data_IF_396813453482
#
_entry.id   IF_396813453482
#
_cell.length_a   1.000
_cell.length_b   1.000
_cell.length_c   1.000
_cell.angle_alpha   90.00
_cell.angle_beta   90.00
_cell.angle_gamma   90.00
#
_symmetry.space_group_name_H-M   'P 1'
#
loop_
_entity.id
_entity.type
_entity.pdbx_description
1 polymer ?
#
# COMPACT_ATOMS: atom_id res chain seq x y z
N UNK A 1 8.45 -8.20 -7.34
CA UNK A 1 9.72 -7.01 -7.45
C UNK A 1 10.31 -7.61 -6.58
N UNK A 2 11.96 -8.21 -6.32
CA UNK A 2 12.76 -8.72 -5.41
C UNK A 2 13.43 -7.31 -5.12
N UNK A 3 13.54 -7.47 -3.48
CA UNK A 3 14.44 -5.80 -3.02
C UNK A 3 15.65 -5.95 -3.33
N UNK A 4 16.01 -4.57 -3.60
CA UNK A 4 17.74 -4.43 -4.14
C UNK A 4 18.52 -4.49 -3.15
N UNK A 5 17.70 -4.07 -1.51
CA UNK A 5 18.44 -4.79 -0.35
C UNK A 5 19.17 -6.39 -0.41
N UNK A 6 17.66 -6.73 -0.78
CA UNK A 6 18.15 -8.20 -0.28
C UNK A 6 19.13 -9.05 -1.45
N UNK A 7 19.84 -8.61 -2.13
CA UNK A 7 20.69 -8.37 -3.39
C UNK A 7 22.23 -7.83 -3.05
N UNK A 8 22.31 -7.31 -1.23
CA UNK A 8 23.63 -6.69 -0.71
C UNK A 8 24.15 -5.43 -1.87
N UNK A 9 22.65 -4.46 -2.04
CA UNK A 9 23.01 -3.31 -2.52
C UNK A 9 22.55 -2.63 -1.02
N UNK A 10 23.60 -1.42 -0.82
CA UNK A 10 23.55 -0.79 0.12
C UNK A 10 22.36 0.66 0.09
N UNK A 11 21.34 0.64 1.35
CA UNK A 11 19.92 1.49 1.51
C UNK A 11 20.37 2.59 0.13
N UNK A 12 20.98 3.23 0.29
CA UNK A 12 21.24 4.69 -0.22
C UNK A 12 22.18 4.55 -1.40
N UNK A 13 22.14 3.62 -1.98
CA UNK A 13 22.53 2.97 -3.55
C UNK A 13 21.10 2.69 -4.20
N UNK A 14 20.75 1.65 -3.37
CA UNK A 14 19.19 1.34 -4.04
C UNK A 14 17.88 2.29 -3.85
N UNK A 15 18.52 3.64 -3.08
CA UNK A 15 17.42 4.71 -2.85
C UNK A 15 17.46 5.65 -4.32
N UNK A 16 19.00 5.82 -4.62
CA UNK A 16 19.20 6.81 -5.38
C UNK A 16 18.82 5.59 -7.13
N UNK A 17 18.97 4.62 -7.13
CA UNK A 17 18.58 4.12 -8.41
C UNK A 17 17.28 4.27 -9.04
N UNK A 18 16.16 4.04 -7.74
CA UNK A 18 14.71 3.99 -7.99
C UNK A 18 14.39 5.91 -7.97
N UNK A 19 15.09 6.83 -7.86
CA UNK A 19 15.10 7.84 -7.67
C UNK A 19 13.83 8.73 -5.91
N UNK A 20 14.20 7.65 -5.15
CA UNK A 20 13.73 8.07 -3.77
C UNK A 20 14.84 8.67 -2.79
N UNK A 21 14.46 9.18 -1.54
CA UNK A 21 15.06 9.31 -0.88
C UNK A 21 15.28 7.63 0.25
N UNK A 22 16.42 8.06 0.75
CA UNK A 22 16.85 6.83 1.58
C UNK A 22 16.05 6.55 2.55
N UNK A 23 15.45 7.21 3.29
CA UNK A 23 14.27 7.51 3.98
C UNK A 23 12.93 6.77 3.69
N UNK A 24 12.79 7.46 2.32
CA UNK A 24 11.45 6.65 1.59
C UNK A 24 11.46 5.54 1.42
N UNK A 25 12.90 5.45 1.06
CA UNK A 25 13.14 3.62 0.62
C UNK A 25 12.89 2.77 1.81
N UNK A 26 13.52 3.05 2.97
CA UNK A 26 13.42 2.13 4.06
C UNK A 26 12.27 2.23 4.68
N UNK A 27 10.93 3.09 4.73
CA UNK A 27 9.91 3.17 4.85
C UNK A 27 9.43 2.15 4.10
N UNK A 28 9.46 2.21 2.78
CA UNK A 28 8.53 1.15 1.85
C UNK A 28 9.03 -0.02 2.06
N UNK A 29 10.64 -0.38 2.38
CA UNK A 29 10.93 -2.14 2.89
C UNK A 29 9.90 -2.33 4.36
N UNK A 30 9.87 -1.65 4.81
CA UNK A 30 9.22 -2.09 6.19
C UNK A 30 7.69 -1.91 6.16
N UNK A 31 7.21 -1.14 5.51
CA UNK A 31 5.60 -1.84 4.98
C UNK A 31 5.70 -2.34 3.89
N UNK A 32 6.45 -3.06 2.85
CA UNK A 32 6.11 -3.84 2.02
C UNK A 32 5.45 -5.28 2.88
N UNK A 33 5.57 -5.66 3.83
CA UNK A 33 4.76 -6.76 4.86
C UNK A 33 3.41 -6.47 4.61
N UNK A 34 2.81 -5.31 5.26
CA UNK A 34 2.13 -4.50 5.42
C UNK A 34 1.00 -4.50 3.72
N UNK A 35 1.91 -4.15 2.80
CA UNK A 35 1.12 -3.80 1.81
C UNK A 35 0.81 -5.08 1.38
N UNK A 36 1.75 -6.23 1.30
CA UNK A 36 1.34 -7.97 1.04
C UNK A 36 0.24 -8.20 1.59
N UNK A 37 0.14 -7.90 3.09
CA UNK A 37 -1.15 -8.51 3.97
C UNK A 37 -2.34 -7.66 3.49
N UNK A 38 -2.10 -6.78 2.91
CA UNK A 38 -3.43 -5.85 2.26
C UNK A 38 -3.56 -6.44 1.18
N UNK A 39 -2.66 -6.73 0.62
CA UNK A 39 -3.37 -7.84 -1.33
C UNK A 39 -3.37 -9.00 -1.10
N UNK A 40 -3.00 -9.63 -0.13
CA UNK A 40 -3.37 -10.85 0.10
C UNK A 40 -4.53 -11.25 0.38
N UNK A 41 -5.24 -9.99 0.53
CA UNK A 41 -6.74 -9.91 1.63
C UNK A 41 -7.35 -9.92 -0.12
N UNK A 42 -8.11 -10.79 -0.63
CA UNK A 42 -9.14 -10.91 -1.80
C UNK A 42 -10.09 -9.87 -1.62
N UNK A 43 -10.83 -9.68 -0.48
CA UNK A 43 -11.60 -8.38 -0.60
C UNK A 43 -11.21 -7.07 -0.93
N UNK A 44 -9.90 -7.09 0.19
CA UNK A 44 -9.30 -5.73 -0.18
C UNK A 44 -8.60 -5.42 -1.31
N UNK A 45 -8.27 -5.89 -1.91
CA UNK A 45 -7.59 -6.30 -3.29
C UNK A 45 -8.36 -6.07 -4.76
N UNK A 46 -9.42 -6.44 -4.06
CA UNK A 46 -10.43 -6.39 -5.38
C UNK A 46 -11.27 -4.75 -5.07
N UNK A 47 -11.24 -4.73 -4.03
CA UNK A 47 -11.66 -3.17 -3.92
C UNK A 47 -10.87 -1.81 -3.94
N UNK A 48 -9.69 -2.24 -4.08
CA UNK A 48 -8.05 -1.13 -4.39
C UNK A 48 -8.38 -1.18 -5.77
N UNK A 49 -8.07 -2.17 -6.25
CA UNK A 49 -8.50 -2.60 -7.89
C UNK A 49 -9.90 -1.14 -8.41
N UNK A 50 -11.03 -1.77 -7.92
CA UNK A 50 -11.86 -1.42 -8.53
C UNK A 50 -11.84 0.49 -8.18
N UNK A 51 -11.19 0.55 -6.65
CA UNK A 51 -10.82 2.49 -6.90
C UNK A 51 -10.11 3.00 -7.64
N UNK A 52 -8.74 1.79 -8.20
CA UNK A 52 -8.25 2.38 -8.87
C UNK A 52 -8.51 2.55 -10.46
N UNK A 53 -9.54 2.06 -10.78
CA UNK A 53 -10.01 1.70 -12.14
C UNK A 53 -10.86 2.73 -12.20
N UNK A 54 -11.96 3.23 -11.13
CA UNK A 54 -12.77 4.23 -10.83
C UNK A 54 -11.87 5.36 -11.49
N UNK A 55 -10.77 5.80 -10.56
CA UNK A 55 -9.63 6.98 -10.38
C UNK A 55 -8.79 7.11 -12.13
N UNK A 56 -8.95 5.86 -12.74
CA UNK A 56 -8.32 5.97 -14.00
C UNK A 56 -9.24 6.68 -15.13
N UNK A 57 -10.52 6.08 -14.77
CA UNK A 57 -10.90 6.23 -15.87
C UNK A 57 -11.80 7.73 -15.79
N UNK A 58 -11.59 8.50 -14.94
CA UNK A 58 -12.08 9.80 -14.36
C UNK A 58 -13.46 9.77 -13.17
N UNK A 59 -13.75 8.41 -13.29
CA UNK A 59 -15.23 8.31 -12.47
C UNK A 59 -14.69 8.87 -11.49
N UNK A 60 -16.43 9.45 -10.72
CA UNK A 60 -16.14 10.11 -9.09
C UNK A 60 -16.33 8.68 -8.11
N UNK A 61 -15.10 8.72 -7.10
CA UNK A 61 -15.12 7.57 -6.00
C UNK A 61 -15.99 8.41 -5.09
N UNK A 62 -16.90 7.79 -4.42
CA UNK A 62 -17.36 8.45 -3.26
C UNK A 62 -16.59 8.22 -2.05
N UNK A 63 -16.83 9.27 -1.16
CA UNK A 63 -16.10 9.47 -0.09
C UNK A 63 -16.15 7.78 0.74
N UNK A 64 -17.54 7.20 0.84
CA UNK A 64 -17.67 6.51 1.20
C UNK A 64 -17.22 5.07 0.96
N UNK A 65 -16.85 4.93 0.25
CA UNK A 65 -15.56 3.67 -0.93
C UNK A 65 -14.55 3.57 0.08
N UNK A 66 -13.80 4.98 0.31
CA UNK A 66 -12.78 5.03 0.94
C UNK A 66 -12.68 4.67 2.43
N UNK A 67 -13.87 4.58 3.00
CA UNK A 67 -14.36 4.89 4.71
C UNK A 67 -14.50 2.68 4.76
N UNK A 68 -15.40 2.33 3.93
CA UNK A 68 -15.10 0.77 3.83
C UNK A 68 -13.75 0.10 3.40
N UNK A 69 -12.88 0.79 2.45
CA UNK A 69 -11.60 0.02 2.42
C UNK A 69 -10.56 0.53 3.48
N UNK A 70 -10.64 1.07 4.36
CA UNK A 70 -10.46 1.67 5.62
C UNK A 70 -10.83 1.08 6.79
N UNK A 71 -11.84 0.77 6.49
CA UNK A 71 -12.74 -0.50 7.86
C UNK A 71 -12.04 -1.70 7.84
N UNK A 72 -12.12 -2.69 6.40
CA UNK A 72 -11.54 -3.89 6.04
C UNK A 72 -10.23 -3.93 6.35
N UNK A 73 -9.21 -2.85 5.87
CA UNK A 73 -7.95 -3.19 6.31
C UNK A 73 -7.78 -2.64 7.55
N UNK A 74 -8.05 -1.78 8.31
CA UNK A 74 -8.40 -1.92 9.99
C UNK A 74 -8.33 -3.49 10.59
N UNK A 75 -9.32 -3.94 9.97
CA UNK A 75 -9.46 -5.40 10.22
C UNK A 75 -8.19 -6.74 10.27
N UNK A 76 -7.68 -6.33 9.18
CA UNK A 76 -6.29 -7.04 9.10
C UNK A 76 -5.06 -6.58 9.25
N UNK A 77 -4.89 -5.08 10.07
CA UNK A 77 -4.39 -5.13 11.21
C UNK A 77 -5.02 -4.55 12.83
N UNK A 78 -5.79 -5.75 12.94
CA UNK A 78 -6.60 -5.72 14.47
C UNK A 78 -6.39 -4.45 15.07
N UNK A 79 -6.56 -3.26 14.19
CA UNK A 79 -7.16 -1.95 15.05
C UNK A 79 -8.42 -1.76 15.05
N UNK A 80 -9.06 -1.09 15.94
CA UNK A 80 -10.28 -0.77 16.40
C UNK A 80 -11.33 -0.03 15.16
N UNK A 81 -11.98 -0.47 15.20
CA UNK A 81 -13.12 0.77 13.84
C UNK A 81 -12.83 1.83 14.17
N UNK A 82 -12.99 2.36 12.89
CA UNK A 82 -12.76 4.19 12.69
C UNK A 82 -13.84 4.48 12.87
N UNK A 83 -13.58 5.74 14.51
CA UNK A 83 -14.74 6.39 14.64
C UNK A 83 -15.10 7.74 13.95
N UNK A 84 -15.10 7.52 13.03
CA UNK A 84 -15.51 8.52 11.91
C UNK A 84 -17.20 8.87 12.11
#
# INVERSE_FOLDING_TARGET
MRRLVERKVPVKRAAKLIGLSATSYEKRVKDESKLKSLLGNPDISDMIDGVVSRIISGERVEETTFCLLCSKSREVFGLPPCMI
#
